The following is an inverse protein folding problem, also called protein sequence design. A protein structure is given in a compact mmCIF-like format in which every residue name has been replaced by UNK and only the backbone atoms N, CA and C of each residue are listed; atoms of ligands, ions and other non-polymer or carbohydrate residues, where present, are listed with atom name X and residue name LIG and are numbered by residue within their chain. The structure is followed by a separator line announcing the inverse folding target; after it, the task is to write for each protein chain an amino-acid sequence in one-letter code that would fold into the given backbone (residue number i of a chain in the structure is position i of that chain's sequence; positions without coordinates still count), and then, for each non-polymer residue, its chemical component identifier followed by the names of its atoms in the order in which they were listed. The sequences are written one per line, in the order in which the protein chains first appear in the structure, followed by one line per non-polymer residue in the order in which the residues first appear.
data_IF_079278272527
#
_entry.id   IF_079278272527
#
_cell.length_a   1.000
_cell.length_b   1.000
_cell.length_c   1.000
_cell.angle_alpha   90.00
_cell.angle_beta   90.00
_cell.angle_gamma   90.00
#
_symmetry.space_group_name_H-M   'P 1'
#
loop_
_entity.id
_entity.type
_entity.pdbx_description
1 polymer ?
#
# COMPACT_ATOMS: atom_id res chain seq x y z
N UNK A 1 30.06 -23.30 -26.75
CA UNK A 1 30.74 -22.88 -25.73
C UNK A 1 29.02 -22.01 -24.94
N UNK A 2 28.96 -22.54 -23.90
CA UNK A 2 27.51 -21.55 -23.56
C UNK A 2 28.67 -20.69 -22.38
N UNK A 3 28.27 -19.02 -22.75
CA UNK A 3 28.93 -18.31 -22.33
C UNK A 3 27.81 -17.96 -21.25
N UNK A 4 29.17 -17.40 -20.00
CA UNK A 4 28.53 -17.64 -18.82
C UNK A 4 28.02 -16.51 -18.64
N UNK A 5 26.64 -16.38 -17.98
CA UNK A 5 25.92 -15.19 -17.67
C UNK A 5 26.41 -14.08 -17.06
N UNK A 6 26.92 -13.17 -17.55
CA UNK A 6 27.82 -12.09 -16.95
C UNK A 6 26.26 -11.32 -16.05
N UNK A 7 26.97 -11.33 -14.50
CA UNK A 7 25.60 -10.55 -13.84
C UNK A 7 25.87 -8.71 -14.61
N UNK A 8 24.51 -7.91 -14.52
CA UNK A 8 24.40 -6.92 -14.63
C UNK A 8 24.87 -6.10 -13.59
N UNK A 9 25.69 -4.74 -13.49
CA UNK A 9 26.35 -4.05 -12.57
C UNK A 9 25.15 -2.85 -12.44
N UNK A 10 25.65 -2.20 -11.76
CA UNK A 10 23.98 -0.94 -11.51
C UNK A 10 24.72 -0.04 -12.21
N UNK A 11 26.14 0.46 -12.96
CA UNK A 11 26.25 1.13 -13.76
C UNK A 11 25.70 0.81 -15.13
N UNK A 12 25.65 -0.53 -15.21
CA UNK A 12 25.27 -1.35 -16.88
C UNK A 12 23.36 -1.12 -17.03
N UNK A 13 23.07 -1.20 -15.59
CA UNK A 13 21.12 -0.91 -15.07
C UNK A 13 21.17 0.72 -15.65
N UNK A 14 21.53 1.15 -14.96
CA UNK A 14 21.67 2.89 -14.83
C UNK A 14 21.71 3.22 -16.80
N UNK A 15 22.88 2.78 -17.30
CA UNK A 15 22.53 3.41 -18.70
C UNK A 15 21.39 2.56 -19.57
N UNK A 16 21.47 1.31 -19.13
CA UNK A 16 20.11 0.82 -20.15
C UNK A 16 18.82 1.67 -20.01
N UNK A 17 18.54 2.24 -18.60
CA UNK A 17 17.50 2.97 -18.23
C UNK A 17 17.22 4.24 -19.21
N UNK A 18 18.71 4.98 -19.11
CA UNK A 18 18.81 6.00 -19.82
C UNK A 18 17.78 5.81 -21.43
N UNK A 19 18.77 4.77 -22.23
CA UNK A 19 18.94 4.14 -23.26
C UNK A 19 17.04 4.32 -23.60
N UNK A 20 16.61 3.28 -22.84
CA UNK A 20 15.45 3.30 -23.57
C UNK A 20 14.73 4.23 -23.10
N UNK A 21 14.72 4.99 -22.81
CA UNK A 21 14.25 6.49 -22.35
C UNK A 21 14.39 7.18 -23.61
N UNK A 22 15.68 7.50 -23.94
CA UNK A 22 16.19 8.07 -24.84
C UNK A 22 15.87 7.43 -26.71
N UNK A 23 15.15 5.81 -26.73
CA UNK A 23 15.16 4.51 -27.57
C UNK A 23 13.88 4.65 -27.60
N UNK A 24 12.78 5.21 -27.27
CA UNK A 24 11.11 4.47 -26.96
C UNK A 24 10.45 5.64 -28.28
N UNK A 25 9.98 5.32 -29.61
CA UNK A 25 9.46 6.08 -30.33
C UNK A 25 8.09 4.60 -30.38
N UNK A 26 6.83 6.13 -30.65
CA UNK A 26 5.94 5.14 -30.85
C UNK A 26 5.55 3.57 -29.92
N UNK A 27 5.43 4.11 -28.87
CA UNK A 27 6.00 3.31 -27.72
C UNK A 27 6.32 1.96 -27.97
N UNK A 28 7.34 1.98 -28.91
CA UNK A 28 8.29 0.91 -29.15
C UNK A 28 9.80 1.01 -28.80
N UNK A 29 10.17 -0.18 -28.54
CA UNK A 29 11.72 0.43 -28.00
C UNK A 29 12.57 -0.18 -28.82
N UNK A 30 13.67 0.48 -29.52
CA UNK A 30 14.69 -0.04 -30.38
C UNK A 30 15.65 -0.74 -29.73
N UNK A 31 15.98 -2.49 -29.31
CA UNK A 31 16.65 -2.80 -28.64
C UNK A 31 18.20 -3.06 -29.34
N UNK A 32 17.74 -3.10 -31.03
CA UNK A 32 19.27 -3.24 -31.54
C UNK A 32 20.21 -1.80 -31.28
N UNK A 33 19.31 -1.06 -31.26
CA UNK A 33 20.42 0.56 -31.22
C UNK A 33 21.05 0.51 -29.74
N UNK A 34 20.09 0.02 -28.66
CA UNK A 34 20.39 -0.04 -27.50
C UNK A 34 21.71 -0.99 -27.51
N UNK A 35 21.50 -2.15 -27.64
CA UNK A 35 22.67 -2.55 -27.78
C UNK A 35 23.96 -2.36 -28.34
N UNK A 36 24.18 -1.85 -29.30
CA UNK A 36 25.17 -1.24 -29.81
C UNK A 36 26.07 -0.06 -29.38
N UNK A 37 25.28 0.23 -28.28
CA UNK A 37 25.69 1.83 -26.91
C UNK A 37 25.77 0.65 -25.58
N UNK A 38 25.52 -0.48 -25.03
CA UNK A 38 26.10 -1.09 -24.49
C UNK A 38 27.13 -2.60 -24.85
N UNK A 39 28.12 -2.41 -25.19
CA UNK A 39 29.15 -3.07 -25.12
C UNK A 39 28.99 -4.22 -24.34
N UNK A 40 29.51 -5.36 -24.76
CA UNK A 40 28.94 -7.08 -24.44
C UNK A 40 27.60 -7.42 -23.87
N UNK A 41 26.65 -6.63 -24.64
CA UNK A 41 25.03 -7.16 -23.72
C UNK A 41 24.11 -6.80 -25.51
N UNK A 42 23.84 -8.10 -25.56
CA UNK A 42 22.89 -8.53 -26.47
C UNK A 42 21.56 -7.88 -26.89
N UNK A 43 21.06 -7.56 -27.55
CA UNK A 43 19.45 -6.80 -28.26
C UNK A 43 18.49 -8.35 -26.78
N UNK A 44 18.75 -8.69 -27.00
CA UNK A 44 18.02 -10.18 -25.98
C UNK A 44 18.00 -10.37 -24.55
N UNK A 45 19.35 -9.61 -24.02
CA UNK A 45 19.54 -9.37 -22.65
C UNK A 45 19.35 -8.01 -22.23
N UNK A 46 19.22 -7.11 -22.97
CA UNK A 46 18.83 -5.87 -23.08
C UNK A 46 17.16 -5.47 -22.57
N UNK A 47 16.25 -6.23 -23.56
CA UNK A 47 15.22 -6.31 -23.39
C UNK A 47 14.53 -7.43 -21.89
N UNK A 48 15.28 -8.26 -21.98
CA UNK A 48 14.71 -9.10 -20.72
C UNK A 48 14.95 -8.38 -19.48
N UNK A 49 16.41 -8.13 -19.58
CA UNK A 49 16.77 -7.17 -18.22
C UNK A 49 15.87 -5.77 -17.80
N UNK A 50 15.52 -5.42 -18.67
CA UNK A 50 14.55 -4.07 -18.64
C UNK A 50 13.18 -4.71 -18.76
N UNK A 51 12.46 -5.83 -18.96
CA UNK A 51 11.20 -6.11 -18.65
C UNK A 51 11.21 -6.92 -17.49
N UNK A 52 12.11 -7.60 -16.70
CA UNK A 52 12.05 -8.68 -15.78
C UNK A 52 12.45 -7.74 -14.34
N UNK A 53 13.53 -7.11 -15.05
CA UNK A 53 14.22 -6.15 -13.82
C UNK A 53 13.77 -4.67 -13.24
N UNK A 54 14.23 -4.31 -14.17
CA UNK A 54 14.27 -3.06 -13.98
C UNK A 54 12.80 -2.41 -14.53
N UNK A 55 12.20 -3.08 -14.87
CA UNK A 55 10.66 -2.58 -15.44
C UNK A 55 10.02 -2.57 -14.55
N UNK A 56 10.22 -4.01 -13.66
CA UNK A 56 9.69 -4.31 -12.48
C UNK A 56 10.02 -3.25 -11.35
N UNK A 57 11.41 -3.07 -10.79
CA UNK A 57 11.41 -2.44 -9.91
C UNK A 57 10.95 -0.78 -10.44
N UNK A 58 11.27 -0.07 -11.13
CA UNK A 58 10.14 1.00 -11.62
C UNK A 58 9.06 0.98 -11.36
N UNK A 59 8.42 -0.05 -11.57
CA UNK A 59 7.18 -0.15 -10.96
C UNK A 59 6.94 -0.82 -9.76
N UNK A 60 7.87 -1.30 -8.85
CA UNK A 60 7.81 -1.40 -7.76
C UNK A 60 8.54 0.14 -6.92
N UNK A 61 7.94 1.01 -7.34
CA UNK A 61 8.06 2.28 -6.95
C UNK A 61 6.67 1.69 -5.45
N UNK A 62 7.26 1.62 -4.78
CA UNK A 62 6.68 1.34 -3.58
C UNK A 62 5.49 2.35 -3.17
N UNK A 63 4.01 2.59 -3.54
CA UNK A 63 3.34 3.46 -3.62
C UNK A 63 3.09 3.68 -1.86
N UNK A 64 3.73 4.73 -1.53
CA UNK A 64 3.93 4.57 0.53
C UNK A 64 2.79 5.34 0.34
N UNK A 65 1.56 4.29 0.96
CA UNK A 65 0.24 4.83 1.32
C UNK A 65 0.20 5.94 2.89
N UNK A 66 0.10 7.04 2.69
CA UNK A 66 -0.61 7.73 3.93
C UNK A 66 -1.76 7.43 4.56
N UNK A 67 -1.74 7.08 6.20
CA UNK A 67 -2.95 7.05 6.91
C UNK A 67 -4.34 7.44 6.39
N UNK A 68 -3.95 9.36 5.64
CA UNK A 68 -5.54 9.53 5.25
C UNK A 68 -5.65 8.87 3.92
N UNK A 69 -5.07 8.77 3.06
CA UNK A 69 -5.27 7.74 1.96
C UNK A 69 -5.48 6.48 2.29
N UNK A 70 -5.00 5.68 2.73
CA UNK A 70 -5.84 4.51 3.44
C UNK A 70 -6.91 4.30 3.62
N UNK A 71 -7.33 5.63 4.89
CA UNK A 71 -8.59 5.65 5.13
C UNK A 71 -9.85 5.85 4.33
N UNK A 72 -9.26 6.66 3.58
CA UNK A 72 -10.31 7.36 2.09
C UNK A 72 -10.34 5.79 1.26
N UNK A 73 -9.19 5.55 1.26
CA UNK A 73 -9.41 3.97 0.00
C UNK A 73 -10.35 2.92 0.92
N UNK A 74 -10.32 2.81 1.95
CA UNK A 74 -11.07 1.89 3.13
C UNK A 74 -12.70 2.52 2.94
N UNK A 75 -12.53 3.50 3.29
CA UNK A 75 -14.32 4.17 2.62
C UNK A 75 -14.87 3.40 1.65
N UNK A 76 -14.23 4.46 0.61
CA UNK A 76 -14.34 4.04 -0.92
C UNK A 76 -14.51 2.36 -1.53
N UNK A 77 -13.22 1.62 -1.05
CA UNK A 77 -13.60 0.38 -1.04
C UNK A 77 -14.87 -0.43 -0.36
N UNK A 78 -15.75 -0.11 0.56
CA UNK A 78 -16.67 -0.37 1.16
C UNK A 78 -18.28 -0.25 0.57
N UNK A 79 -17.92 1.27 0.24
CA UNK A 79 -18.97 1.88 -1.01
C UNK A 79 -19.16 1.38 -2.33
N UNK A 80 -17.65 1.17 -2.71
CA UNK A 80 -18.16 0.56 -4.41
C UNK A 80 -17.59 -0.49 -4.23
N UNK A 81 -17.29 -1.58 -3.54
CA UNK A 81 -16.61 -2.54 -3.86
C UNK A 81 -15.03 -2.86 -4.23
N UNK A 82 -15.11 -3.43 -5.45
CA UNK A 82 -14.45 -3.77 -5.99
C UNK A 82 -14.53 -3.08 -7.18
N UNK A 83 -14.71 -2.32 -7.23
CA UNK A 83 -14.73 -1.12 -8.62
C UNK A 83 -13.38 -0.62 -8.81
N UNK A 84 -12.08 -1.03 -8.61
CA UNK A 84 -10.96 -0.32 -8.32
C UNK A 84 -10.71 0.44 -9.82
N UNK A 85 -11.00 0.34 -10.68
CA UNK A 85 -10.71 0.97 -12.03
C UNK A 85 -12.11 2.72 -12.05
N UNK A 86 -13.06 2.58 -11.24
CA UNK A 86 -13.47 3.57 -10.88
C UNK A 86 -12.98 4.16 -9.80
N UNK A 87 -12.78 3.50 -8.75
CA UNK A 87 -11.99 4.52 -7.56
C UNK A 87 -10.79 4.79 -8.01
N UNK A 88 -9.65 4.37 -9.02
CA UNK A 88 -8.83 5.07 -9.06
C UNK A 88 -8.73 6.17 -10.04
N UNK A 89 -9.56 5.90 -11.03
CA UNK A 89 -10.30 7.52 -12.34
C UNK A 89 -10.51 8.61 -11.51
N UNK A 90 -11.46 8.18 -10.18
CA UNK A 90 -12.36 9.62 -9.39
C UNK A 90 -11.72 9.65 -8.37
N UNK A 91 -10.72 9.23 -8.11
CA UNK A 91 -10.37 9.46 -6.28
C UNK A 91 -8.52 9.63 -6.16
N UNK A 92 -8.30 8.48 -6.79
CA UNK A 92 -6.33 8.26 -7.03
C UNK A 92 -6.15 8.32 -8.37
N UNK A 93 -6.55 9.02 -8.98
CA UNK A 93 -5.34 9.13 -10.31
C UNK A 93 -4.02 8.89 -10.57
N UNK A 94 -3.32 9.20 -9.76
CA UNK A 94 -2.03 9.13 -9.46
C UNK A 94 -1.99 7.54 -9.30
N UNK A 95 -2.68 6.42 -8.81
CA UNK A 95 -2.13 5.18 -8.98
C UNK A 95 -2.68 4.43 -9.99
N UNK A 96 -2.35 3.53 -10.07
CA UNK A 96 -2.37 2.01 -10.72
C UNK A 96 -3.72 1.14 -10.18
N UNK A 97 -5.09 0.60 -10.82
CA UNK A 97 -5.97 -0.42 -9.93
C UNK A 97 -5.54 -1.13 -9.66
N UNK A 98 -4.30 -2.08 -9.93
CA UNK A 98 -3.29 -2.82 -9.72
C UNK A 98 -2.98 -2.72 -7.83
N UNK A 99 -2.52 -1.67 -7.83
CA UNK A 99 -2.09 -0.97 -6.35
C UNK A 99 -3.25 -0.82 -5.59
N UNK A 100 -4.36 -0.27 -6.25
CA UNK A 100 -5.40 -0.28 -5.00
C UNK A 100 -5.99 -1.88 -5.02
N UNK A 101 -6.00 -2.43 -5.84
CA UNK A 101 -6.09 -4.19 -5.41
C UNK A 101 -5.10 -4.73 -4.11
N UNK A 102 -3.76 -4.12 -4.80
CA UNK A 102 -2.94 -4.78 -3.78
C UNK A 102 -3.20 -4.15 -2.01
N UNK A 103 -3.60 -3.13 -2.35
CA UNK A 103 -3.65 -2.89 -0.75
C UNK A 103 -4.84 -3.09 -0.03
N UNK A 104 -5.77 -3.05 -0.98
CA UNK A 104 -7.42 -3.87 -0.57
C UNK A 104 -6.75 -5.93 -0.12
N UNK A 105 -6.11 -5.98 -0.57
CA UNK A 105 -5.92 -7.47 -0.56
C UNK A 105 -4.56 -7.40 0.89
N UNK A 106 -3.78 -6.83 0.81
CA UNK A 106 -3.06 -6.30 2.48
C UNK A 106 -4.04 -5.84 3.57
N UNK A 107 -5.17 -5.06 2.87
CA UNK A 107 -5.99 -5.01 4.55
C UNK A 107 -6.81 -6.20 4.80
N UNK A 108 -7.16 -7.43 4.51
CA UNK A 108 -7.35 -7.98 4.49
C UNK A 108 -6.99 -9.19 5.11
N UNK A 109 -5.72 -9.02 4.46
CA UNK A 109 -4.55 -10.24 5.33
C UNK A 109 -4.39 -9.25 6.46
N UNK A 110 -3.96 -8.31 7.02
CA UNK A 110 -3.58 -7.63 7.97
C UNK A 110 -5.14 -7.91 8.75
N UNK A 111 -6.07 -7.48 8.86
CA UNK A 111 -7.36 -7.73 9.07
C UNK A 111 -7.03 -9.73 10.15
N UNK A 112 -7.11 -9.96 8.97
CA UNK A 112 -6.43 -11.57 9.31
C UNK A 112 -6.21 -12.07 10.36
N UNK A 113 -4.89 -11.22 10.48
CA UNK A 113 -3.29 -11.27 11.30
C UNK A 113 -4.07 -10.73 12.41
N UNK A 114 -4.72 -9.70 13.01
CA UNK A 114 -4.71 -9.16 13.46
C UNK A 114 -5.67 -10.17 14.59
N UNK A 115 -6.96 -10.68 13.77
CA UNK A 115 -7.82 -11.53 14.36
C UNK A 115 -7.23 -12.87 15.11
N UNK A 116 -6.25 -13.21 13.59
CA UNK A 116 -5.50 -14.64 15.42
C UNK A 116 -5.05 -14.08 15.91
N UNK A 117 -3.76 -12.77 16.17
CA UNK A 117 -3.47 -12.34 17.48
C UNK A 117 -4.44 -11.52 18.21
N UNK A 118 -5.63 -11.53 18.58
CA UNK A 118 -6.46 -10.92 19.22
C UNK A 118 -6.75 -12.58 20.05
N UNK A 119 -7.45 -13.54 19.24
CA UNK A 119 -7.85 -15.10 19.36
C UNK A 119 -6.50 -15.91 20.01
N UNK A 120 -5.27 -15.62 19.65
CA UNK A 120 -4.32 -15.62 20.26
C UNK A 120 -3.98 -15.48 21.84
N UNK A 121 -3.81 -13.93 22.01
CA UNK A 121 -4.03 -13.68 23.60
C UNK A 121 -5.00 -14.14 24.26
N UNK A 122 -6.48 -14.34 24.08
CA UNK A 122 -7.63 -14.91 24.58
C UNK A 122 -7.11 -16.14 25.17
N UNK A 123 -6.38 -16.86 24.40
CA UNK A 123 -5.88 -17.99 24.64
C UNK A 123 -4.73 -18.03 25.78
N UNK A 124 -4.27 -16.66 26.19
CA UNK A 124 -3.18 -16.32 27.58
C UNK A 124 -1.84 -17.03 26.56
N UNK A 125 -1.63 -16.64 25.58
CA UNK A 125 -0.66 -17.36 24.56
C UNK A 125 0.77 -15.99 24.62
N UNK A 126 1.87 -16.38 24.51
CA UNK A 126 2.86 -15.22 24.51
C UNK A 126 2.79 -14.61 22.97
N UNK A 127 2.90 -13.67 22.77
CA UNK A 127 2.61 -12.59 21.49
C UNK A 127 4.24 -12.82 21.19
N UNK A 128 4.68 -12.73 19.99
CA UNK A 128 5.64 -12.47 19.39
C UNK A 128 6.09 -10.86 18.92
N UNK A 129 7.42 -10.59 18.87
CA UNK A 129 7.54 -9.33 18.51
C UNK A 129 7.21 -8.68 17.42
N UNK A 130 6.59 -9.30 16.72
CA UNK A 130 6.04 -9.29 15.25
C UNK A 130 4.74 -8.69 15.27
N UNK A 131 3.76 -9.62 16.57
CA UNK A 131 2.31 -9.11 16.72
C UNK A 131 2.31 -8.24 17.19
N UNK A 132 3.14 -7.88 17.93
CA UNK A 132 3.05 -6.74 19.00
C UNK A 132 3.24 -5.59 18.37
N UNK A 133 3.86 -5.75 17.05
CA UNK A 133 4.21 -4.43 15.89
C UNK A 133 3.02 -4.45 15.32
N UNK A 134 2.26 -5.38 14.55
CA UNK A 134 0.73 -5.43 14.17
C UNK A 134 -0.05 -4.59 14.89
N UNK A 135 -0.60 -5.15 16.65
CA UNK A 135 -1.14 -4.21 17.79
C UNK A 135 -0.80 -2.69 17.58
N UNK A 136 0.40 -2.60 17.32
CA UNK A 136 0.79 -1.32 17.29
C UNK A 136 0.27 -0.16 16.05
N UNK A 137 0.41 -0.85 15.26
CA UNK A 137 -0.04 -0.28 14.14
C UNK A 137 -1.46 -0.03 13.82
N UNK A 138 -2.36 -1.03 14.35
CA UNK A 138 -3.70 -0.72 14.72
C UNK A 138 -4.32 0.27 15.60
N UNK A 139 -3.48 0.27 16.35
CA UNK A 139 -3.68 1.33 17.54
C UNK A 139 -3.60 2.55 16.78
N UNK A 140 -2.12 3.01 16.32
CA UNK A 140 -1.81 4.54 15.19
C UNK A 140 -3.06 4.49 14.46
N UNK A 141 -3.67 3.47 14.11
CA UNK A 141 -4.99 3.70 12.67
C UNK A 141 -6.20 4.45 13.73
N UNK A 142 -6.06 3.79 14.59
CA UNK A 142 -7.14 3.73 15.42
C UNK A 142 -7.51 5.17 15.98
N UNK A 143 -6.03 5.76 16.47
CA UNK A 143 -6.25 7.15 17.23
C UNK A 143 -6.09 8.63 16.11
N UNK A 144 -5.21 7.82 14.66
CA UNK A 144 -5.48 8.84 13.66
C UNK A 144 -6.71 8.87 13.38
N UNK A 145 -7.80 7.80 13.39
CA UNK A 145 -9.22 8.39 13.07
C UNK A 145 -10.01 8.78 13.81
N UNK A 146 -9.85 8.70 15.23
CA UNK A 146 -10.10 9.39 16.30
C UNK A 146 -10.42 10.67 16.16
N UNK A 147 -9.01 11.13 16.03
CA UNK A 147 -8.02 12.26 15.83
C UNK A 147 -8.70 13.14 14.51
N UNK A 148 -8.82 12.84 13.83
CA UNK A 148 -9.75 12.93 12.61
C UNK A 148 -11.48 13.36 13.01
N UNK A 149 -11.85 12.68 13.82
CA UNK A 149 -13.07 12.45 14.18
C UNK A 149 -13.13 13.92 15.26
N UNK A 150 -12.57 13.99 16.34
CA UNK A 150 -12.75 15.07 16.64
C UNK A 150 -12.83 16.35 16.86
N UNK A 151 -12.47 16.85 15.51
CA UNK A 151 -12.91 18.50 15.09
C UNK A 151 -13.94 18.40 14.30
N UNK A 152 -15.22 18.20 15.47
CA UNK A 152 -16.36 18.41 15.29
C UNK A 152 -17.48 18.86 14.23
N UNK A 153 -16.31 20.56 14.09
CA UNK A 153 -16.86 21.28 13.67
C UNK A 153 -16.84 21.73 11.76
N UNK A 154 -15.91 20.85 11.37
CA UNK A 154 -15.16 21.21 10.25
C UNK A 154 -15.13 19.87 9.52
N UNK A 155 -14.85 18.81 10.22
CA UNK A 155 -14.84 17.31 9.60
C UNK A 155 -15.38 16.65 9.06
N UNK A 156 -17.03 16.57 9.89
CA UNK A 156 -17.84 15.91 9.63
C UNK A 156 -18.35 16.46 7.91
N UNK A 157 -17.86 17.38 7.79
CA UNK A 157 -18.16 17.55 6.35
C UNK A 157 -16.93 17.36 5.44
N UNK A 158 -15.41 17.02 5.68
CA UNK A 158 -14.91 16.31 5.04
C UNK A 158 -14.82 14.89 4.72
N UNK A 159 -15.20 13.95 6.03
CA UNK A 159 -16.25 12.25 5.95
C UNK A 159 -17.68 12.39 4.93
N UNK A 160 -18.40 13.37 5.41
CA UNK A 160 -19.78 13.39 4.57
C UNK A 160 -19.26 13.81 3.30
N UNK A 161 -18.30 14.71 2.87
CA UNK A 161 -18.17 14.99 1.44
C UNK A 161 -17.39 13.65 0.93
N UNK A 162 -16.18 12.83 1.20
CA UNK A 162 -16.10 11.66 1.05
C UNK A 162 -16.74 10.60 0.62
N UNK A 163 -18.16 10.80 1.57
CA UNK A 163 -19.37 9.55 1.59
C UNK A 163 -20.58 10.37 1.15
N UNK A 164 -20.49 10.85 -0.22
CA UNK A 164 -22.20 11.02 -0.40
C UNK A 164 -23.56 10.32 0.06
N UNK A 165 -23.64 10.99 1.09
CA UNK A 165 -24.97 10.34 1.66
C UNK A 165 -24.87 8.49 2.17
N UNK A 166 -23.92 8.28 2.76
CA UNK A 166 -24.63 6.60 3.50
C UNK A 166 -23.79 6.05 4.32
N UNK A 167 -22.54 6.74 5.00
CA UNK A 167 -22.82 6.61 6.41
C UNK A 167 -23.02 7.20 7.31
N UNK A 168 -23.91 7.11 7.98
CA UNK A 168 -24.14 7.74 8.91
C UNK A 168 -23.41 7.29 10.24
N UNK A 169 -21.79 8.33 10.20
CA UNK A 169 -21.24 8.40 10.92
C UNK A 169 -21.87 8.06 12.88
N UNK A 170 -22.58 7.12 13.02
CA UNK A 170 -23.17 6.62 14.09
C UNK A 170 -22.71 7.08 15.54
N UNK A 171 -22.83 7.35 16.17
CA UNK A 171 -22.44 7.29 18.08
C UNK A 171 -21.67 5.61 18.50
N UNK A 172 -22.32 4.88 17.68
CA UNK A 172 -22.06 3.27 17.63
C UNK A 172 -21.17 3.14 17.13
N UNK A 173 -20.40 3.84 16.04
CA UNK A 173 -18.72 3.50 15.55
C UNK A 173 -17.63 4.54 16.40
N UNK A 174 -18.18 5.35 17.12
CA UNK A 174 -16.95 6.49 17.94
C UNK A 174 -17.12 4.75 19.47
N UNK A 175 -18.43 4.30 19.83
CA UNK A 175 -18.38 3.42 20.54
C UNK A 175 -17.35 1.79 20.36
N UNK A 176 -17.45 1.55 19.04
CA UNK A 176 -16.52 0.56 18.76
C UNK A 176 -15.30 0.99 18.87
N UNK A 177 -15.09 1.77 18.25
CA UNK A 177 -13.14 2.52 17.89
C UNK A 177 -12.43 2.74 19.43
N UNK A 178 -14.13 3.15 19.87
CA UNK A 178 -13.30 3.03 22.04
C UNK A 178 -12.73 1.70 22.54
N UNK A 179 -13.88 0.62 22.17
CA UNK A 179 -13.90 -0.67 22.62
C UNK A 179 -12.99 -1.43 21.97
N UNK A 180 -12.44 -1.08 20.89
CA UNK A 180 -11.25 -1.59 19.95
C UNK A 180 -9.94 -0.54 20.54
N UNK A 181 -9.91 0.20 20.40
CA UNK A 181 -8.66 1.04 21.67
C UNK A 181 -8.24 0.48 22.85
N UNK A 182 -8.99 0.10 23.71
CA UNK A 182 -9.24 -0.24 24.49
C UNK A 182 -8.69 -1.33 24.74
N UNK A 183 -9.26 -2.61 23.94
CA UNK A 183 -8.72 -3.93 23.77
C UNK A 183 -7.28 -4.15 23.09
N UNK A 184 -6.64 -3.03 22.40
CA UNK A 184 -5.46 -3.39 22.09
C UNK A 184 -4.54 -2.50 22.95
N UNK A 185 -4.72 -1.51 23.67
CA UNK A 185 -4.11 -1.11 24.70
C UNK A 185 -3.77 -2.38 25.83
N UNK A 186 -5.19 -3.03 26.20
CA UNK A 186 -5.07 -3.73 27.18
C UNK A 186 -3.53 -4.86 26.71
N UNK A 187 -4.25 -5.48 25.65
CA UNK A 187 -3.03 -6.48 25.47
C UNK A 187 -1.28 -6.05 24.72
N UNK A 188 -0.80 -4.45 24.79
CA UNK A 188 -0.10 -4.17 25.14
C UNK A 188 0.58 -3.26 26.29
N UNK A 189 -0.06 -4.05 27.39
CA UNK A 189 0.10 -3.33 28.59
C UNK A 189 0.23 -1.68 29.20
N UNK A 190 -0.77 -1.04 27.90
CA UNK A 190 -0.83 0.10 28.08
C UNK A 190 -2.11 0.89 28.91
N UNK A 191 -1.94 1.85 30.07
CA UNK A 191 -2.60 2.39 31.13
C UNK A 191 -3.42 3.30 29.92
N UNK A 192 -5.09 3.26 30.45
CA UNK A 192 -5.93 3.65 29.57
C UNK A 192 -5.82 5.04 30.29
N UNK A 193 -5.55 5.86 28.91
CA UNK A 193 -5.17 7.47 28.94
C UNK A 193 -6.96 8.12 29.67
N UNK A 194 -6.77 8.56 31.47
CA UNK A 194 -8.11 8.83 31.83
C UNK A 194 -8.13 9.88 30.92
N UNK A 195 -9.52 10.58 30.77
CA UNK A 195 -10.04 11.70 30.04
C UNK A 195 -10.56 12.65 30.87
#
# INVERSE_FOLDING_TARGET
MKQKQQLWSESEKQKLQVLVQQNIRNSRVDWIKISQQLQYRSCTQCKFQYRNVLHKELQRVNYKWTQEQLLKFHILAIDYGNKWTYIQQNYFPELKPKQLREAYENTLFMQQQYMQIIQRYEENQILKPKEIQILHQSLNQILFVKQQLQDEDQKVSYLRKLVDNKLQVTQEYFQFLDAEEDKVRQILGLKQLQQ
#
